data_IF_390138756948
#
_entry.id   IF_390138756948
#
_cell.length_a   1.000
_cell.length_b   1.000
_cell.length_c   1.000
_cell.angle_alpha   90.00
_cell.angle_beta   90.00
_cell.angle_gamma   90.00
#
_symmetry.space_group_name_H-M   'P 1'
#
loop_
_entity.id
_entity.type
_entity.pdbx_description
1 polymer ?
#
# COMPACT_ATOMS: atom_id res chain seq x y z
N UNK A 1 15.60 12.35 -1.49
CA UNK A 1 15.64 11.83 -3.33
C UNK A 1 14.13 11.33 -3.49
N UNK A 2 13.86 11.57 -4.52
CA UNK A 2 12.68 10.70 -4.93
C UNK A 2 12.25 9.37 -5.05
N UNK A 3 13.13 8.80 -4.68
CA UNK A 3 13.04 7.25 -4.67
C UNK A 3 12.94 6.62 -3.00
N UNK A 4 13.65 7.66 -2.23
CA UNK A 4 13.44 7.70 -0.41
C UNK A 4 12.18 8.23 -0.63
N UNK A 5 11.63 8.74 -0.81
CA UNK A 5 10.32 9.34 -0.35
C UNK A 5 9.26 8.21 -1.27
N UNK A 6 9.21 7.56 -2.18
CA UNK A 6 8.38 6.79 -2.39
C UNK A 6 8.68 5.23 -1.69
N UNK A 7 9.74 4.96 -1.07
CA UNK A 7 10.30 4.15 -0.52
C UNK A 7 9.40 3.97 1.03
N UNK A 8 9.40 5.31 1.55
CA UNK A 8 8.62 5.82 2.66
C UNK A 8 7.14 5.51 2.28
N UNK A 9 7.02 6.13 1.75
CA UNK A 9 5.15 5.89 1.10
C UNK A 9 4.80 4.70 0.58
N UNK A 10 5.70 3.41 0.13
CA UNK A 10 5.26 2.07 0.32
C UNK A 10 5.38 1.57 1.87
N UNK A 11 6.36 1.81 2.90
CA UNK A 11 6.58 1.47 3.62
C UNK A 11 4.88 2.11 4.63
N UNK A 12 4.69 3.11 4.97
CA UNK A 12 3.56 3.85 5.18
C UNK A 12 2.15 2.91 4.59
N UNK A 13 1.73 2.96 3.62
CA UNK A 13 1.27 1.89 2.99
C UNK A 13 0.82 0.61 3.38
N UNK A 14 1.89 0.04 3.33
CA UNK A 14 2.37 -1.72 4.21
C UNK A 14 1.52 -1.93 5.56
N UNK A 15 1.96 -0.74 6.58
CA UNK A 15 2.12 -0.42 7.67
C UNK A 15 0.12 -0.40 8.06
N UNK A 16 -0.36 0.59 7.21
CA UNK A 16 -1.95 0.55 7.05
C UNK A 16 -2.66 -0.57 6.69
N UNK A 17 -1.95 -0.90 5.70
CA UNK A 17 -2.56 -2.72 5.05
C UNK A 17 -2.67 -3.77 6.39
N UNK A 18 -1.70 -3.97 6.56
CA UNK A 18 -1.46 -4.60 7.88
C UNK A 18 -2.00 -4.71 8.96
N UNK A 19 -1.89 -3.13 9.55
CA UNK A 19 -3.50 -3.10 10.37
C UNK A 19 -4.59 -3.15 9.94
N UNK A 20 -4.79 -2.87 8.81
CA UNK A 20 -6.60 -3.37 8.55
C UNK A 20 -6.98 -4.90 8.60
N UNK A 21 -5.33 -5.52 7.84
CA UNK A 21 -5.66 -6.76 7.71
C UNK A 21 -6.03 -7.81 8.70
N UNK A 22 -4.99 -7.41 9.76
CA UNK A 22 -5.33 -8.07 10.94
C UNK A 22 -6.58 -7.67 12.06
N UNK A 23 -6.72 -7.02 12.06
CA UNK A 23 -7.66 -6.12 12.21
C UNK A 23 -9.13 -6.75 11.85
N UNK A 24 -9.22 -6.88 10.02
CA UNK A 24 -10.41 -8.01 9.53
C UNK A 24 -10.24 -9.17 10.19
N UNK A 25 -9.41 -9.73 10.30
CA UNK A 25 -9.08 -11.06 10.73
C UNK A 25 -9.74 -11.45 11.84
N UNK A 26 -9.34 -10.41 13.15
CA UNK A 26 -9.96 -10.30 14.60
C UNK A 26 -11.64 -9.55 14.47
N UNK A 27 -11.89 -9.08 13.96
CA UNK A 27 -13.34 -8.05 13.83
C UNK A 27 -14.32 -9.25 12.94
N UNK A 28 -15.34 -9.63 14.33
CA UNK A 28 -16.40 -10.25 13.36
C UNK A 28 -18.07 -9.21 13.70
N UNK A 29 -18.37 -9.54 12.37
CA UNK A 29 -19.93 -8.77 11.69
C UNK A 29 -20.55 -10.06 11.32
N UNK A 30 -21.81 -10.10 11.28
CA UNK A 30 -22.92 -10.90 10.77
C UNK A 30 -22.43 -12.48 11.02
N UNK A 31 -22.14 -12.62 12.44
CA UNK A 31 -21.53 -14.27 12.71
C UNK A 31 -20.13 -14.48 12.53
N UNK A 32 -19.43 -13.86 11.43
CA UNK A 32 -17.87 -14.42 10.95
C UNK A 32 -17.21 -13.35 11.18
N UNK A 33 -15.90 -13.46 11.04
CA UNK A 33 -14.51 -12.47 10.79
C UNK A 33 -15.07 -11.76 9.54
N UNK A 34 -14.91 -10.28 9.56
CA UNK A 34 -15.32 -9.56 8.65
C UNK A 34 -13.90 -9.73 7.40
N UNK A 35 -12.82 -10.41 6.96
CA UNK A 35 -12.17 -10.43 5.97
C UNK A 35 -12.98 -11.58 5.72
N UNK A 36 -13.88 -12.62 5.85
CA UNK A 36 -14.59 -12.99 5.12
C UNK A 36 -16.07 -12.85 4.28
N UNK A 37 -16.25 -11.62 4.66
CA UNK A 37 -16.97 -10.36 3.38
C UNK A 37 -16.24 -10.49 2.50
N UNK A 38 -17.05 -10.68 1.00
CA UNK A 38 -16.24 -10.50 -0.17
C UNK A 38 -15.78 -9.01 -0.57
N UNK A 39 -16.37 -7.89 0.48
CA UNK A 39 -16.20 -6.68 -0.27
C UNK A 39 -14.96 -6.39 0.47
N UNK A 40 -14.88 -6.91 1.85
CA UNK A 40 -13.83 -6.29 2.77
C UNK A 40 -12.64 -7.36 2.16
N UNK A 41 -12.58 -8.80 1.90
CA UNK A 41 -11.23 -9.63 1.37
C UNK A 41 -11.33 -8.87 -0.64
N UNK A 42 -11.76 -8.46 -1.04
CA UNK A 42 -11.50 -7.72 -2.25
C UNK A 42 -10.58 -6.54 -1.80
N UNK A 43 -10.81 -5.73 -1.02
CA UNK A 43 -10.10 -4.30 -0.82
C UNK A 43 -8.66 -5.08 -0.44
N UNK A 44 -8.51 -5.66 0.53
CA UNK A 44 -7.59 -6.02 1.31
C UNK A 44 -6.47 -6.94 -0.11
N UNK A 45 -7.04 -7.45 -1.28
CA UNK A 45 -6.17 -7.87 -2.36
C UNK A 45 -6.13 -6.79 -3.17
N UNK A 46 -6.67 -5.94 -2.99
CA UNK A 46 -6.62 -4.43 -4.06
C UNK A 46 -5.40 -3.81 -3.50
N UNK A 47 -5.32 -3.28 -2.27
CA UNK A 47 -4.46 -2.65 -1.24
C UNK A 47 -2.99 -3.40 -1.77
N UNK A 48 -3.05 -4.91 -1.65
CA UNK A 48 -1.41 -5.49 -1.59
C UNK A 48 -1.06 -5.49 -2.65
N UNK A 49 -2.22 -5.58 -3.59
CA UNK A 49 -1.89 -5.59 -5.37
C UNK A 49 -0.91 -4.20 -5.28
N UNK A 50 -1.87 -3.07 -4.82
CA UNK A 50 -1.06 -2.06 -5.64
C UNK A 50 0.14 -1.45 -4.75
N UNK A 51 0.49 -2.24 -3.54
CA UNK A 51 1.72 -1.88 -2.70
C UNK A 51 2.67 -2.89 -3.43
N UNK A 52 2.55 -3.85 -4.14
CA UNK A 52 3.42 -4.99 -4.72
C UNK A 52 4.04 -4.31 -5.71
N UNK A 53 2.90 -3.39 -6.48
CA UNK A 53 3.87 -2.65 -7.77
C UNK A 53 4.42 -1.59 -7.36
N UNK A 54 4.36 -0.64 -6.39
CA UNK A 54 4.67 0.85 -6.44
C UNK A 54 6.38 0.20 -5.63
N UNK A 55 6.05 -0.85 -4.84
CA UNK A 55 7.59 -1.80 -3.94
C UNK A 55 8.55 -2.08 -5.65
N UNK A 56 7.60 -2.57 -6.69
CA UNK A 56 8.89 -3.02 -7.91
C UNK A 56 9.57 -1.81 -8.47
N UNK A 57 8.06 -0.52 -8.66
CA UNK A 57 8.35 0.67 -9.04
C UNK A 57 9.87 1.48 -8.64
N UNK A 58 9.59 1.63 -7.62
CA UNK A 58 10.86 1.99 -6.46
C UNK A 58 12.04 0.75 -6.60
N UNK A 59 12.26 -0.14 -6.34
CA UNK A 59 13.59 -1.13 -6.74
C UNK A 59 14.00 -0.83 -8.06
N UNK A 60 12.97 -0.77 -9.12
CA UNK A 60 13.58 -0.52 -10.24
C UNK A 60 14.40 0.83 -10.56
N UNK A 61 13.60 1.73 -10.13
CA UNK A 61 14.42 3.11 -10.27
C UNK A 61 15.67 2.97 -8.93
N UNK A 62 15.63 2.42 -8.15
CA UNK A 62 16.64 2.33 -6.84
C UNK A 62 18.46 1.57 -8.03
N UNK A 63 17.42 0.48 -9.10
CA UNK A 63 18.57 -0.24 -9.69
C UNK A 63 19.40 0.01 -10.54
N UNK A 64 18.26 0.56 -11.31
CA UNK A 64 19.26 1.93 -12.36
C UNK A 64 20.13 3.05 -11.92
N UNK A 65 19.41 3.62 -10.90
CA UNK A 65 20.36 4.81 -9.80
C UNK A 65 21.61 3.62 -9.46
N UNK A 66 22.14 2.67 -9.12
CA UNK A 66 22.84 1.94 -8.48
C UNK A 66 23.57 1.06 -9.35
N UNK A 67 23.53 0.79 -10.79
CA UNK A 67 23.78 0.73 -11.98
C UNK A 67 24.59 1.94 -12.70
N UNK A 68 24.25 3.02 -11.90
CA UNK A 68 25.03 4.05 -12.77
C UNK A 68 24.28 4.65 -13.65
N UNK A 69 23.20 4.24 -14.10
CA UNK A 69 22.42 4.35 -15.17
C UNK A 69 21.20 5.59 -15.18
N UNK A 70 20.62 6.50 -16.19
CA UNK A 70 19.80 7.65 -15.48
C UNK A 70 18.47 6.78 -14.96
N UNK A 71 17.91 7.32 -13.94
CA UNK A 71 16.85 7.22 -13.64
C UNK A 71 16.11 8.36 -12.51
N UNK A 72 16.31 9.21 -13.78
CA UNK A 72 15.53 10.22 -12.92
C UNK A 72 13.80 10.25 -13.70
N UNK A 73 13.85 9.95 -14.27
CA UNK A 73 11.99 9.36 -15.35
C UNK A 73 11.74 8.18 -14.37
N UNK A 74 12.31 7.20 -14.36
CA UNK A 74 11.74 6.04 -13.17
C UNK A 74 11.65 6.54 -11.74
N UNK A 75 12.47 7.86 -11.07
CA UNK A 75 12.57 7.37 -9.66
C UNK A 75 10.99 8.84 -9.68
N UNK A 76 10.73 9.69 -10.64
CA UNK A 76 9.55 10.28 -10.73
C UNK A 76 8.24 9.85 -10.64
N UNK A 77 8.20 9.01 -11.68
CA UNK A 77 6.95 7.86 -11.64
C UNK A 77 7.09 7.19 -10.43
N UNK A 78 8.14 6.63 -9.97
CA UNK A 78 7.63 5.80 -8.76
C UNK A 78 7.35 6.58 -7.65
N UNK A 79 8.10 7.87 -7.14
CA UNK A 79 7.81 8.56 -6.18
C UNK A 79 6.27 8.92 -6.32
N UNK A 80 5.20 9.70 -7.54
CA UNK A 80 4.05 10.14 -7.98
C UNK A 80 3.26 8.89 -7.86
N UNK A 81 3.11 7.40 -8.54
CA UNK A 81 2.81 6.45 -7.80
C UNK A 81 2.87 5.78 -6.71
N UNK A 82 3.20 5.86 -6.22
CA UNK A 82 3.50 5.59 -4.33
C UNK A 82 3.25 6.69 -3.53
N UNK A 83 3.06 7.84 -4.21
CA UNK A 83 2.56 8.56 -2.86
C UNK A 83 1.09 8.85 -2.89
N UNK A 84 0.58 8.41 -4.26
CA UNK A 84 -1.38 8.41 -4.47
C UNK A 84 -1.22 6.96 -4.07
N UNK A 85 -0.47 5.95 -4.32
CA UNK A 85 -1.40 4.37 -4.03
C UNK A 85 -1.10 4.47 -2.17
N UNK A 86 -0.22 5.27 -1.80
CA UNK A 86 -0.06 5.74 -0.29
C UNK A 86 -1.55 5.98 0.64
N UNK A 87 -1.62 6.99 -0.31
CA UNK A 87 -2.88 8.01 0.26
C UNK A 87 -4.32 6.85 -0.05
N UNK A 88 -4.43 6.28 -1.03
CA UNK A 88 -5.28 5.10 -1.18
C UNK A 88 -5.39 3.80 -0.34
N UNK A 89 -4.29 3.55 -0.05
CA UNK A 89 -4.13 2.33 0.67
C UNK A 89 -4.92 2.92 2.02
N UNK A 90 -4.31 3.77 2.57
CA UNK A 90 -4.05 4.39 4.07
C UNK A 90 -5.66 4.31 4.08
N UNK A 91 -6.64 5.36 2.97
CA UNK A 91 -7.97 5.19 2.89
C UNK A 91 -8.72 4.22 2.85
N UNK A 92 -8.65 3.25 2.40
CA UNK A 92 -8.93 2.21 2.44
C UNK A 92 -8.82 1.37 3.89
N UNK A 93 -7.26 1.48 4.44
CA UNK A 93 -7.59 0.49 5.65
C UNK A 93 -8.29 0.98 6.68
N UNK A 94 -8.54 2.90 6.72
CA UNK A 94 -9.41 3.08 7.56
C UNK A 94 -11.14 2.98 7.20
N UNK A 95 -11.61 2.40 5.96
CA UNK A 95 -12.66 2.62 5.38
C UNK A 95 -13.00 0.57 6.09
N UNK A 96 -11.64 -0.17 6.37
CA UNK A 96 -11.82 -1.53 6.88
C UNK A 96 -11.94 -1.13 8.59
N UNK A 97 -11.38 -0.67 8.72
CA UNK A 97 -11.81 -0.42 10.44
C UNK A 97 -12.84 0.43 10.51
N UNK A 98 -13.94 0.96 10.13
CA UNK A 98 -14.62 1.45 10.30
C UNK A 98 -14.76 2.97 11.37
N UNK A 99 -15.80 2.56 12.37
CA UNK A 99 -15.52 3.37 13.23
C UNK A 99 -14.47 3.62 13.90
N UNK A 100 -13.53 2.80 13.92
CA UNK A 100 -12.56 2.70 14.81
C UNK A 100 -11.34 3.04 14.35
N UNK A 101 -11.56 3.21 12.75
CA UNK A 101 -10.44 3.95 12.10
C UNK A 101 -10.68 5.59 12.55
N UNK A 102 -11.42 6.28 13.16
CA UNK A 102 -11.78 7.82 12.99
C UNK A 102 -11.37 7.76 14.35
#
# INVERSE_FOLDING_TARGET
GRVGIASQSVGMARAAFEAARDYARERESFGKPIIEHQAVAFRLADMATQIAVARQMVHYAAALRDSGQPALVEASMAKLFASEMAEKVCSSALQTLGGYGY
#
